data_IF_816189524417
#
_entry.id   IF_816189524417
#
_cell.length_a   1.000
_cell.length_b   1.000
_cell.length_c   1.000
_cell.angle_alpha   90.00
_cell.angle_beta   90.00
_cell.angle_gamma   90.00
#
_symmetry.space_group_name_H-M   'P 1'
#
loop_
_entity.id
_entity.type
_entity.pdbx_description
1 polymer ?
#
# COMPACT_ATOMS: atom_id res chain seq x y z
N UNK A 1 -3.07 -0.57 -0.60
CA UNK A 1 -3.18 -1.63 0.21
C UNK A 1 -4.73 -1.75 0.77
N UNK A 2 -5.09 -3.05 0.11
CA UNK A 2 -6.79 -3.51 0.81
C UNK A 2 -6.69 -5.07 1.94
N UNK A 3 -7.30 -4.54 2.65
CA UNK A 3 -7.86 -5.52 3.63
C UNK A 3 -9.33 -5.73 4.25
N UNK A 4 -10.01 -6.92 4.11
CA UNK A 4 -11.41 -7.51 4.56
C UNK A 4 -10.73 -8.11 6.09
N UNK A 5 -11.18 -7.49 7.03
CA UNK A 5 -11.24 -8.01 8.54
C UNK A 5 -12.40 -7.93 8.94
N UNK A 6 -12.68 -9.22 9.25
CA UNK A 6 -13.77 -9.74 10.06
C UNK A 6 -13.36 -10.59 11.35
N UNK A 7 -14.16 -9.76 12.15
CA UNK A 7 -14.17 -10.59 13.53
C UNK A 7 -14.91 -12.24 13.37
N UNK A 8 -14.18 -13.26 14.27
CA UNK A 8 -14.54 -14.37 14.05
C UNK A 8 -14.63 -15.12 15.31
N UNK A 9 -15.45 -15.69 15.52
CA UNK A 9 -15.36 -16.74 16.72
C UNK A 9 -14.40 -17.94 16.98
N UNK A 10 -14.36 -18.11 15.70
CA UNK A 10 -13.13 -19.09 14.90
C UNK A 10 -12.87 -18.97 13.15
N UNK A 11 -11.91 -19.01 13.33
CA UNK A 11 -11.81 -19.31 11.82
C UNK A 11 -9.78 -20.07 11.30
N UNK A 12 -10.19 -20.94 10.04
CA UNK A 12 -9.23 -21.65 9.87
C UNK A 12 -9.35 -21.70 8.41
N UNK A 13 -7.75 -22.71 7.90
CA UNK A 13 -7.26 -22.52 6.32
C UNK A 13 -6.95 -24.21 6.00
N UNK A 14 -7.90 -25.03 5.61
CA UNK A 14 -7.07 -26.06 4.96
C UNK A 14 -6.84 -25.95 3.36
N UNK A 15 -5.83 -26.84 3.15
CA UNK A 15 -5.60 -27.50 1.57
C UNK A 15 -5.36 -28.67 1.65
N UNK A 16 -6.28 -29.25 0.75
CA UNK A 16 -6.52 -30.21 0.05
C UNK A 16 -7.01 -31.30 1.11
N UNK A 17 -7.95 -30.07 1.65
CA UNK A 17 -8.85 -30.64 3.07
C UNK A 17 -8.04 -31.20 4.10
N UNK A 18 -6.54 -31.01 4.79
CA UNK A 18 -5.83 -30.75 5.68
C UNK A 18 -5.71 -29.89 6.45
N UNK A 19 -5.84 -29.60 7.50
CA UNK A 19 -6.06 -27.86 8.34
C UNK A 19 -4.79 -27.77 8.59
N UNK A 20 -4.39 -26.42 7.90
CA UNK A 20 -3.10 -26.01 8.06
C UNK A 20 -2.72 -24.92 9.13
N UNK A 21 -3.63 -24.14 9.54
CA UNK A 21 -3.54 -23.37 10.79
C UNK A 21 -5.08 -23.08 11.08
N UNK A 22 -5.32 -22.30 12.42
CA UNK A 22 -6.08 -22.25 12.80
C UNK A 22 -6.13 -21.42 14.29
N UNK A 23 -7.53 -20.59 14.28
CA UNK A 23 -7.92 -19.67 15.63
C UNK A 23 -9.10 -19.57 15.94
N UNK A 24 -8.97 -19.45 17.44
CA UNK A 24 -10.24 -19.46 18.48
C UNK A 24 -10.64 -17.43 18.35
N UNK A 25 -11.12 -17.28 19.40
CA UNK A 25 -11.45 -15.88 18.55
C UNK A 25 -10.66 -14.72 18.00
N UNK A 26 -10.36 -14.14 17.92
CA UNK A 26 -9.96 -13.25 16.81
C UNK A 26 -10.17 -12.53 15.68
N UNK A 27 -9.45 -12.02 14.60
CA UNK A 27 -9.38 -11.48 13.32
C UNK A 27 -9.48 -12.37 12.16
N UNK A 28 -10.34 -12.82 11.58
CA UNK A 28 -9.78 -12.99 9.86
C UNK A 28 -9.55 -12.14 8.76
N UNK A 29 -8.15 -11.62 8.26
CA UNK A 29 -8.06 -10.60 7.80
C UNK A 29 -7.66 -11.49 6.03
N UNK A 30 -8.31 -11.13 5.23
CA UNK A 30 -8.22 -11.15 3.61
C UNK A 30 -7.16 -10.17 3.47
N UNK A 31 -5.76 -10.03 2.88
CA UNK A 31 -5.03 -8.87 2.74
C UNK A 31 -5.09 -8.85 1.06
N UNK A 32 -4.96 -7.80 0.45
CA UNK A 32 -4.40 -7.71 -0.93
C UNK A 32 -3.41 -6.33 -1.38
N UNK A 33 -2.98 -7.10 -1.68
CA UNK A 33 -1.16 -6.45 -1.71
C UNK A 33 -1.04 -5.42 -3.14
N UNK A 34 -1.58 -4.47 -3.82
CA UNK A 34 -1.70 -3.43 -4.97
C UNK A 34 0.29 -3.19 -5.55
N UNK A 35 0.06 -3.37 -6.59
CA UNK A 35 1.39 -3.15 -7.35
C UNK A 35 1.83 -1.89 -7.13
N UNK A 36 1.36 -1.00 -6.29
CA UNK A 36 1.69 0.23 -6.03
C UNK A 36 1.91 0.39 -4.29
N UNK A 37 1.93 -0.85 -3.27
CA UNK A 37 2.27 -0.82 -2.53
C UNK A 37 3.59 -0.81 -1.67
N UNK A 38 3.63 0.12 -0.70
CA UNK A 38 5.00 0.43 -0.50
C UNK A 38 5.34 0.20 1.20
N UNK A 39 6.48 -0.19 1.80
CA UNK A 39 6.37 -0.26 2.91
C UNK A 39 6.00 0.65 4.18
N UNK A 40 5.73 1.95 3.73
CA UNK A 40 4.76 2.67 3.96
C UNK A 40 2.97 2.17 4.75
N UNK A 41 2.51 1.66 3.47
CA UNK A 41 1.27 1.16 3.37
C UNK A 41 1.18 -0.19 4.15
N UNK A 42 2.23 -0.70 3.96
CA UNK A 42 2.59 -2.07 4.97
C UNK A 42 2.26 -1.69 6.56
N UNK A 43 3.30 -0.70 6.59
CA UNK A 43 2.89 -0.23 8.35
C UNK A 43 2.01 0.25 8.57
N UNK A 44 1.29 1.26 7.74
CA UNK A 44 -0.22 1.71 7.88
C UNK A 44 -0.93 1.01 8.36
N UNK A 45 -1.04 -0.04 7.43
CA UNK A 45 -2.56 -1.33 7.65
C UNK A 45 -2.18 -2.20 8.74
N UNK A 46 -0.73 -2.71 9.09
CA UNK A 46 -0.57 -3.44 10.54
C UNK A 46 -0.61 -3.04 11.67
N UNK A 47 -0.40 -1.39 11.66
CA UNK A 47 -0.93 -0.54 13.01
C UNK A 47 -2.40 -0.64 12.86
N UNK A 48 -3.05 -0.38 11.64
CA UNK A 48 -4.41 -0.16 11.65
C UNK A 48 -5.49 -1.83 11.81
N UNK A 49 -4.70 -3.10 11.54
CA UNK A 49 -5.09 -4.43 11.98
C UNK A 49 -5.43 -4.26 13.35
N UNK A 50 -3.90 -3.82 13.88
CA UNK A 50 -4.17 -4.19 15.35
C UNK A 50 -4.41 -3.68 16.48
N UNK A 51 -4.85 -2.15 16.02
CA UNK A 51 -5.71 -1.37 16.77
C UNK A 51 -6.76 -1.20 16.56
N UNK A 52 -7.60 -2.46 15.39
CA UNK A 52 -9.27 -2.10 14.92
C UNK A 52 -9.93 -2.05 16.36
N UNK A 53 -10.75 -1.12 17.14
CA UNK A 53 -11.24 -1.64 17.95
C UNK A 53 -13.05 -2.00 17.33
N UNK A 54 -13.06 -3.32 17.58
CA UNK A 54 -14.28 -4.49 17.09
C UNK A 54 -14.36 -4.92 18.22
N UNK A 55 -13.73 -5.30 19.56
CA UNK A 55 -14.37 -6.01 20.25
C UNK A 55 -15.32 -5.46 21.40
N UNK A 56 -15.79 -5.79 22.37
CA UNK A 56 -16.23 -5.55 23.43
C UNK A 56 -15.63 -5.06 24.50
N UNK A 57 -15.57 -4.40 25.41
CA UNK A 57 -15.27 -4.43 26.74
C UNK A 57 -15.83 -5.16 27.56
N UNK A 58 -15.61 -4.96 28.95
CA UNK A 58 -16.23 -5.50 30.43
C UNK A 58 -17.32 -5.52 30.90
N UNK A 59 -17.65 -4.22 30.18
CA UNK A 59 -19.13 -3.73 30.29
C UNK A 59 -20.09 -4.01 29.62
N UNK A 60 -19.71 -5.06 28.36
CA UNK A 60 -20.48 -5.23 26.80
C UNK A 60 -20.18 -3.65 26.11
N UNK A 61 -19.69 -2.95 25.97
CA UNK A 61 -19.62 -1.81 25.42
C UNK A 61 -18.99 -1.67 24.13
N UNK A 62 -19.75 -1.88 22.78
CA UNK A 62 -19.04 -2.56 22.00
C UNK A 62 -17.98 -1.14 21.17
N UNK A 63 -17.19 -1.47 20.31
CA UNK A 63 -16.45 -0.66 19.51
C UNK A 63 -14.93 0.08 20.50
N UNK A 64 -14.57 -1.23 21.48
CA UNK A 64 -14.15 -0.40 22.57
C UNK A 64 -12.78 -1.32 22.87
N UNK A 65 -12.69 -2.38 22.72
CA UNK A 65 -11.51 -2.80 22.35
C UNK A 65 -10.47 -3.59 21.10
N UNK A 66 -9.45 -3.85 20.84
CA UNK A 66 -9.10 -4.32 19.75
C UNK A 66 -8.66 -5.83 20.06
N UNK A 67 -8.00 -6.24 18.85
CA UNK A 67 -7.67 -7.90 18.80
C UNK A 67 -6.39 -7.53 20.07
N UNK A 68 -5.62 -6.50 20.52
CA UNK A 68 -4.41 -6.86 21.12
C UNK A 68 -4.70 -6.41 22.43
N UNK A 69 -5.68 -5.75 22.67
CA UNK A 69 -6.45 -5.34 24.30
C UNK A 69 -7.01 -7.09 24.77
N UNK A 70 -7.54 -7.59 24.02
CA UNK A 70 -8.37 -9.00 24.21
C UNK A 70 -7.42 -10.62 24.35
N UNK A 71 -6.09 -9.92 23.54
CA UNK A 71 -5.07 -11.10 23.59
C UNK A 71 -5.76 -12.20 22.31
N UNK A 72 -6.74 -11.54 21.45
CA UNK A 72 -6.96 -12.44 20.74
C UNK A 72 -5.83 -12.91 19.21
N UNK A 73 -6.56 -13.33 18.37
CA UNK A 73 -5.85 -14.31 17.50
C UNK A 73 -5.95 -13.25 16.36
N UNK A 74 -4.52 -13.52 15.32
CA UNK A 74 -5.27 -12.68 13.95
C UNK A 74 -4.51 -13.97 12.96
N UNK A 75 -5.26 -14.68 12.01
CA UNK A 75 -5.16 -14.95 10.77
C UNK A 75 -5.21 -14.56 9.65
N UNK A 76 -4.26 -14.56 8.89
CA UNK A 76 -3.99 -13.59 7.84
C UNK A 76 -3.94 -14.59 6.34
N UNK A 77 -5.03 -14.16 5.10
CA UNK A 77 -4.69 -15.31 4.22
C UNK A 77 -4.75 -14.08 3.19
N UNK A 78 -3.94 -14.16 2.30
CA UNK A 78 -3.28 -13.48 0.82
C UNK A 78 -4.12 -13.34 0.17
N UNK A 79 -5.15 -12.57 -0.57
CA UNK A 79 -6.34 -12.13 -1.04
C UNK A 79 -6.22 -11.24 -2.21
N UNK A 80 -5.37 -11.45 -3.20
CA UNK A 80 -4.99 -10.81 -4.80
C UNK A 80 -6.76 -9.84 -5.43
N UNK A 81 -7.73 -10.79 -5.00
CA UNK A 81 -8.59 -10.85 -5.44
C UNK A 81 -9.32 -9.54 -4.70
N UNK A 82 -9.12 -8.66 -3.72
CA UNK A 82 -9.48 -7.42 -3.52
C UNK A 82 -8.80 -6.06 -4.55
N UNK A 83 -7.79 -6.58 -5.04
CA UNK A 83 -6.92 -5.52 -5.88
C UNK A 83 -8.27 -5.83 -7.38
N UNK A 84 -9.78 -5.87 -7.50
CA UNK A 84 -10.15 -6.26 -8.61
C UNK A 84 -10.45 -5.16 -9.35
N UNK A 85 -10.95 -4.89 -10.68
CA UNK A 85 -11.52 -3.60 -11.06
C UNK A 85 -12.20 -4.89 -12.09
N UNK A 86 -13.59 -4.40 -12.08
CA UNK A 86 -14.61 -4.68 -12.72
C UNK A 86 -14.52 -4.32 -14.36
N UNK A 87 -14.13 -5.12 -15.36
CA UNK A 87 -14.51 -4.52 -16.79
C UNK A 87 -15.89 -5.18 -17.38
N UNK A 88 -16.90 -4.20 -16.75
CA UNK A 88 -18.42 -5.31 -17.52
C UNK A 88 -18.44 -5.61 -15.99
N UNK A 89 -18.79 -7.13 -16.23
CA UNK A 89 -19.15 -8.06 -15.23
C UNK A 89 -17.51 -9.23 -14.90
N UNK A 90 -16.65 -8.93 -15.94
CA UNK A 90 -15.52 -9.60 -15.50
C UNK A 90 -14.17 -8.83 -15.01
N UNK A 91 -13.56 -9.89 -13.74
CA UNK A 91 -12.93 -9.13 -12.91
C UNK A 91 -11.59 -8.99 -14.00
N UNK A 92 -10.65 -7.72 -13.64
CA UNK A 92 -9.32 -7.68 -14.07
C UNK A 92 -8.52 -7.41 -12.81
N UNK A 93 -7.57 -7.85 -12.53
CA UNK A 93 -6.72 -8.05 -11.48
C UNK A 93 -5.25 -7.17 -11.57
N UNK A 94 -5.12 -6.44 -12.77
CA UNK A 94 -4.19 -5.81 -13.63
C UNK A 94 -3.25 -4.90 -12.10
N UNK A 95 -3.94 -4.14 -10.97
CA UNK A 95 -3.53 -3.67 -10.35
C UNK A 95 -2.93 -4.79 -8.91
N UNK A 96 -3.06 -6.05 -8.94
CA UNK A 96 -2.45 -6.57 -8.15
C UNK A 96 -1.07 -6.70 -8.24
N UNK A 97 -0.23 -7.13 -7.39
CA UNK A 97 0.82 -7.00 -7.16
C UNK A 97 1.44 -8.31 -7.93
N UNK A 98 2.67 -8.57 -8.87
CA UNK A 98 3.01 -9.80 -9.21
C UNK A 98 2.78 -11.09 -8.26
N UNK A 99 3.16 -12.31 -8.30
CA UNK A 99 2.82 -13.34 -7.14
C UNK A 99 4.50 -13.38 -6.74
N UNK A 100 5.73 -13.16 -7.77
CA UNK A 100 6.76 -13.20 -7.58
C UNK A 100 7.40 -12.18 -6.42
N UNK A 101 6.40 -11.06 -6.86
CA UNK A 101 6.82 -9.71 -5.47
C UNK A 101 6.10 -10.21 -4.62
N UNK A 102 4.89 -10.02 -4.34
CA UNK A 102 3.62 -10.40 -3.61
C UNK A 102 4.25 -11.17 -2.48
N UNK A 103 4.65 -12.20 -2.41
CA UNK A 103 4.99 -13.44 -1.52
C UNK A 103 6.01 -12.77 -0.63
N UNK A 104 7.04 -12.06 -0.93
CA UNK A 104 8.27 -11.80 -0.70
C UNK A 104 7.53 -9.98 0.34
N UNK A 105 6.45 -9.96 -0.26
CA UNK A 105 5.91 -8.05 0.69
C UNK A 105 4.43 -8.90 1.81
N UNK A 106 4.21 -9.66 1.06
CA UNK A 106 3.09 -10.27 2.00
C UNK A 106 3.99 -11.18 3.48
N UNK A 107 4.96 -11.79 3.05
CA UNK A 107 5.76 -12.79 4.13
C UNK A 107 6.22 -11.76 5.37
N UNK A 108 7.02 -10.26 4.60
CA UNK A 108 7.37 -8.91 4.82
C UNK A 108 6.22 -8.58 5.64
N UNK A 109 4.54 -8.51 5.78
CA UNK A 109 3.86 -7.74 6.17
C UNK A 109 3.35 -8.99 7.09
N UNK A 110 3.83 -10.33 7.54
CA UNK A 110 3.15 -11.26 8.17
C UNK A 110 4.66 -10.83 10.02
N UNK A 111 5.69 -10.87 9.32
CA UNK A 111 6.76 -10.54 10.08
C UNK A 111 6.65 -9.16 10.80
N UNK A 112 6.10 -7.98 10.29
CA UNK A 112 5.96 -7.26 11.08
C UNK A 112 4.52 -7.26 11.89
N UNK A 113 3.82 -7.67 11.50
CA UNK A 113 2.88 -8.33 12.96
C UNK A 113 3.12 -9.21 13.96
N UNK A 114 3.66 -9.93 13.41
CA UNK A 114 4.53 -10.66 14.70
C UNK A 114 5.32 -9.64 15.59
N UNK A 115 6.42 -8.71 14.98
CA UNK A 115 7.26 -8.28 15.55
C UNK A 115 6.14 -7.14 16.69
N UNK A 116 5.20 -6.42 15.93
CA UNK A 116 4.52 -5.54 16.53
C UNK A 116 2.82 -6.33 17.75
N UNK A 117 2.99 -7.25 17.91
CA UNK A 117 2.03 -7.81 18.79
C UNK A 117 2.62 -9.26 19.34
N UNK A 118 2.44 -10.13 19.29
CA UNK A 118 3.09 -11.72 19.85
C UNK A 118 2.98 -13.05 18.71
N UNK A 119 4.15 -12.91 18.21
CA UNK A 119 4.49 -14.19 17.29
C UNK A 119 3.46 -15.35 16.99
N UNK A 120 3.19 -16.20 18.28
CA UNK A 120 2.40 -16.73 18.29
C UNK A 120 0.92 -16.45 18.26
N UNK A 121 0.37 -15.62 18.06
CA UNK A 121 -1.03 -15.17 18.03
C UNK A 121 -0.99 -14.79 16.62
N UNK A 122 -0.56 -15.05 15.78
CA UNK A 122 -0.62 -14.31 14.31
C UNK A 122 -0.51 -15.85 13.50
N UNK A 123 -1.37 -16.74 12.66
CA UNK A 123 -1.47 -17.24 11.85
C UNK A 123 -1.62 -16.86 10.48
N UNK A 124 -0.81 -17.73 9.29
CA UNK A 124 -1.28 -17.71 8.27
C UNK A 124 -1.73 -18.39 7.80
N UNK A 125 -2.53 -18.48 6.03
CA UNK A 125 -3.02 -19.56 5.27
C UNK A 125 -1.73 -20.25 4.56
N UNK A 126 -1.58 -20.40 3.17
CA UNK A 126 -0.30 -21.01 2.60
C UNK A 126 -0.61 -19.96 1.19
N UNK A 127 0.17 -18.86 1.56
CA UNK A 127 0.93 -18.41 -0.22
C UNK A 127 0.68 -18.62 -1.41
N UNK A 128 -0.06 -18.88 -1.93
CA UNK A 128 -0.31 -19.60 -3.88
C UNK A 128 -1.07 -20.69 -3.81
N UNK A 129 -1.11 -21.22 -2.55
CA UNK A 129 -1.70 -22.27 -2.44
C UNK A 129 -3.77 -22.03 -2.91
N UNK A 130 -4.24 -23.35 -3.41
CA UNK A 130 -5.65 -23.40 -3.29
C UNK A 130 -6.29 -23.75 -2.14
N UNK A 131 -6.84 -22.84 -1.44
CA UNK A 131 -7.68 -22.53 0.10
C UNK A 131 -8.73 -22.95 0.29
N UNK A 132 -9.29 -23.90 1.31
CA UNK A 132 -10.35 -23.43 1.73
C UNK A 132 -10.54 -22.69 3.01
N UNK A 133 -10.79 -21.45 3.31
CA UNK A 133 -11.37 -20.62 4.75
C UNK A 133 -12.08 -20.76 5.20
N UNK A 134 -12.56 -21.40 6.31
CA UNK A 134 -13.64 -21.68 7.13
C UNK A 134 -13.91 -20.21 7.91
N UNK A 135 -14.50 -19.06 8.14
CA UNK A 135 -14.96 -17.98 8.68
C UNK A 135 -16.26 -17.98 9.28
N UNK A 136 -16.26 -18.38 10.85
CA UNK A 136 -17.26 -18.29 11.71
C UNK A 136 -17.50 -16.69 12.50
N UNK A 137 -18.03 -15.96 11.02
CA UNK A 137 -17.98 -14.33 11.83
C UNK A 137 -18.80 -14.05 12.64
N UNK A 138 -18.52 -13.55 13.83
CA UNK A 138 -19.17 -13.08 14.82
C UNK A 138 -19.82 -11.87 15.47
N UNK A 139 -21.34 -11.68 14.63
CA UNK A 139 -21.97 -10.51 14.88
C UNK A 139 -22.98 -10.63 13.46
N UNK A 140 -22.65 -10.76 12.53
CA UNK A 140 -21.11 -10.47 11.83
C UNK A 140 -20.99 -8.79 11.99
N UNK A 141 -19.53 -8.83 12.07
CA UNK A 141 -18.64 -7.78 12.01
C UNK A 141 -17.51 -7.80 10.83
N UNK A 142 -17.50 -6.73 9.95
CA UNK A 142 -16.90 -6.74 8.46
C UNK A 142 -16.37 -5.76 8.47
N UNK A 143 -15.07 -5.22 8.22
CA UNK A 143 -14.55 -3.71 8.50
C UNK A 143 -13.40 -3.82 7.16
N UNK A 144 -14.03 -3.24 5.85
CA UNK A 144 -12.98 -2.82 4.71
C UNK A 144 -11.91 -1.95 5.31
N UNK A 145 -10.83 -1.85 4.80
CA UNK A 145 -9.59 -0.88 5.23
C UNK A 145 -8.91 -0.94 4.02
N UNK A 146 -8.49 0.57 4.09
CA UNK A 146 -7.68 0.53 2.63
C UNK A 146 -6.55 1.73 3.39
N UNK A 147 -5.33 1.08 2.93
CA UNK A 147 -3.92 2.22 3.35
C UNK A 147 -3.69 3.16 1.84
N UNK A 148 -3.98 4.35 2.36
CA UNK A 148 -4.15 5.74 1.96
C UNK A 148 -3.00 5.31 0.82
N UNK A 149 -2.98 5.46 -0.78
CA UNK A 149 -2.05 5.47 -1.77
C UNK A 149 -1.19 6.83 -1.54
N UNK A 150 0.25 6.65 -1.80
CA UNK A 150 0.92 8.11 -1.11
C UNK A 150 0.36 9.28 -2.14
N UNK A 151 -0.51 9.61 -1.05
CA UNK A 151 -0.93 11.50 -2.11
C UNK A 151 0.48 12.57 -1.62
N UNK A 152 0.68 12.88 -2.51
CA UNK A 152 1.96 13.93 -2.52
C UNK A 152 1.14 14.96 -1.81
N UNK A 153 1.80 14.82 -0.23
CA UNK A 153 1.21 16.07 0.32
C UNK A 153 0.76 17.36 -0.58
N UNK A 154 -0.36 17.84 -0.56
CA UNK A 154 -0.80 18.84 -1.66
C UNK A 154 0.10 20.05 -0.97
N UNK A 155 0.81 20.42 0.00
CA UNK A 155 1.53 21.68 0.91
C UNK A 155 2.99 20.80 0.17
N UNK A 156 3.36 19.95 0.04
CA UNK A 156 4.51 19.83 -0.95
C UNK A 156 4.90 19.80 -2.72
N UNK A 157 3.26 19.61 -2.97
CA UNK A 157 3.14 19.95 -4.70
C UNK A 157 3.54 21.62 -4.32
N UNK A 158 2.38 22.13 -3.83
CA UNK A 158 2.44 23.96 -3.34
C UNK A 158 3.64 24.86 -3.12
N UNK A 159 4.43 23.94 -2.74
CA UNK A 159 5.89 24.04 -2.28
C UNK A 159 6.56 23.84 -3.53
N UNK A 160 6.84 23.34 -4.50
CA UNK A 160 7.66 22.63 -5.36
C UNK A 160 7.06 23.36 -6.65
N UNK A 161 5.85 23.72 -6.47
CA UNK A 161 5.36 25.08 -7.49
C UNK A 161 5.72 25.91 -7.45
N UNK A 162 5.94 26.46 -6.36
CA UNK A 162 5.86 28.37 -5.52
C UNK A 162 7.73 28.38 -5.90
N UNK A 163 8.46 26.56 -6.10
CA UNK A 163 9.85 27.10 -5.77
C UNK A 163 10.10 26.76 -7.44
N UNK A 164 9.45 25.89 -8.33
CA UNK A 164 9.32 26.04 -9.96
C UNK A 164 9.74 27.80 -10.16
N UNK A 165 8.63 28.31 -9.67
CA UNK A 165 8.03 29.88 -10.23
C UNK A 165 9.02 30.54 -10.04
N UNK A 166 9.70 30.57 -8.45
CA UNK A 166 10.84 31.60 -8.13
C UNK A 166 12.33 31.22 -8.92
N UNK A 167 12.13 30.09 -9.64
CA UNK A 167 13.49 29.79 -10.40
C UNK A 167 13.25 30.29 -11.69
N UNK A 168 12.17 30.58 -12.32
CA UNK A 168 11.60 30.95 -13.44
C UNK A 168 11.97 32.62 -13.63
N UNK A 169 11.27 32.83 -12.72
CA UNK A 169 11.06 34.48 -12.22
C UNK A 169 12.66 34.63 -11.58
N UNK A 170 13.48 33.90 -11.09
CA UNK A 170 14.88 34.21 -11.30
C UNK A 170 15.86 33.90 -13.03
N UNK A 171 15.57 33.59 -13.69
CA UNK A 171 16.11 33.17 -15.32
C UNK A 171 16.09 34.46 -15.86
N UNK A 172 13.96 35.05 -15.75
CA UNK A 172 14.35 36.11 -16.29
C UNK A 172 14.66 37.57 -16.63
N UNK A 173 15.32 37.59 -15.09
CA UNK A 173 15.80 38.61 -14.55
C UNK A 173 17.21 39.24 -15.04
N UNK A 174 17.93 38.58 -15.65
CA UNK A 174 19.32 38.68 -16.55
C UNK A 174 19.02 39.54 -17.33
N UNK A 175 19.80 40.84 -17.31
CA UNK A 175 19.68 41.74 -18.42
C UNK A 175 21.22 41.41 -19.54
N UNK A 176 20.58 41.27 -20.84
CA UNK A 176 21.02 41.29 -21.59
C UNK A 176 22.18 42.84 -21.87
N UNK A 177 23.65 42.56 -20.98
CA UNK A 177 24.53 43.63 -21.54
C UNK A 177 24.78 43.46 -22.70
N UNK A 178 24.62 45.03 -23.43
CA UNK A 178 24.75 45.53 -25.05
C UNK A 178 25.98 46.25 -25.11
N UNK A 179 26.42 45.29 -26.37
CA UNK A 179 28.15 45.48 -26.48
C UNK A 179 28.00 46.28 -27.69
N UNK A 180 28.16 47.91 -27.46
CA UNK A 180 28.36 48.31 -28.78
C UNK A 180 29.53 47.84 -29.65
N UNK A 181 29.26 48.77 -31.08
CA UNK A 181 30.17 47.89 -32.37
C UNK A 181 31.68 48.98 -31.95
N UNK A 182 32.57 48.69 -31.69
CA UNK A 182 33.72 48.95 -32.70
C UNK A 182 33.93 48.51 -34.03
N UNK A 183 34.10 49.42 -34.87
CA UNK A 183 34.94 49.64 -36.00
C UNK A 183 36.01 48.88 -36.36
N UNK A 184 36.61 47.84 -37.15
CA UNK A 184 37.69 47.86 -37.67
C UNK A 184 37.46 47.21 -38.96
N UNK A 185 38.00 48.04 -40.19
CA UNK A 185 38.36 47.44 -41.23
C UNK A 185 39.04 46.49 -41.21
N UNK A 186 38.75 45.19 -42.01
CA UNK A 186 39.81 44.74 -42.85
C UNK A 186 39.12 43.99 -44.26
N UNK A 187 39.79 44.59 -45.36
CA UNK A 187 39.32 43.91 -46.81
C UNK A 187 39.01 42.83 -47.48
N UNK A 188 38.50 42.21 -47.93
CA UNK A 188 38.01 41.27 -48.52
C UNK A 188 39.38 40.78 -49.74
N UNK A 189 39.88 39.33 -49.48
CA UNK A 189 39.81 38.81 -50.93
C UNK A 189 39.38 37.93 -51.04
N UNK A 190 39.08 38.12 -52.49
CA UNK A 190 38.22 37.08 -53.39
C UNK A 190 39.34 35.50 -52.84
N UNK A 191 38.52 34.60 -53.05
CA UNK A 191 39.01 33.23 -53.64
C UNK A 191 37.76 32.48 -54.14
N UNK A 192 37.31 32.75 -55.67
CA UNK A 192 36.41 31.56 -56.15
C UNK A 192 36.86 30.21 -56.15
N UNK A 193 36.11 29.43 -55.66
CA UNK A 193 36.27 27.59 -56.52
C UNK A 193 35.52 27.24 -57.61
N UNK A 194 36.50 27.01 -58.39
CA UNK A 194 36.15 26.51 -59.33
C UNK A 194 37.17 25.37 -59.51
N UNK A 195 36.09 24.05 -59.59
CA UNK A 195 36.73 22.90 -60.31
C UNK A 195 37.74 21.99 -59.25
#
# INVERSE_FOLDING_TARGET
MKAIVQRVAQASVTVGGEQISSIGRGLCVLLGISLEDTQRELEHMVRKILNLRVFEDESGKHWSKSVMDKQYEVLCVSQFTLQCILKGNKPDYHMAMPTEQAECFYNNFLEQLRKAYKPELIKDGKFGAYMQVHIQNDGPVTIELESPAATVDPKQLTKLEKQQQRKEKTRTKVPSESTHPKQASVSHTKATLDS
#
